data_IF_950500155839
#
_entry.id   IF_950500155839
#
_cell.length_a   1.000
_cell.length_b   1.000
_cell.length_c   1.000
_cell.angle_alpha   90.00
_cell.angle_beta   90.00
_cell.angle_gamma   90.00
#
_symmetry.space_group_name_H-M   'P 1'
#
loop_
_entity.id
_entity.type
_entity.pdbx_description
1 polymer ?
#
# COMPACT_ATOMS: atom_id res chain seq x y z
N UNK A 1 9.40 -3.12 4.86
CA UNK A 1 8.57 -4.13 3.62
C UNK A 1 9.08 -4.32 2.53
N UNK A 2 8.96 -5.48 2.16
CA UNK A 2 9.96 -6.51 0.33
C UNK A 2 8.17 -6.20 -0.31
N UNK A 3 8.64 -5.46 -1.72
CA UNK A 3 7.26 -5.58 -2.67
C UNK A 3 6.59 -7.22 -2.69
N UNK A 4 7.31 -8.28 -2.87
CA UNK A 4 7.02 -9.40 -2.90
C UNK A 4 5.68 -9.61 -1.41
N UNK A 5 6.62 -9.18 -0.59
CA UNK A 5 5.62 -9.69 1.29
C UNK A 5 4.40 -8.69 0.82
N UNK A 6 4.53 -7.37 0.50
CA UNK A 6 3.51 -6.56 0.16
C UNK A 6 2.60 -7.09 -0.67
N UNK A 7 2.92 -7.64 -1.79
CA UNK A 7 1.52 -8.23 -2.56
C UNK A 7 1.06 -9.59 -2.25
N UNK A 8 1.89 -10.65 -1.26
CA UNK A 8 1.40 -11.52 -0.94
C UNK A 8 0.79 -11.26 0.20
N UNK A 9 0.49 -10.12 0.93
CA UNK A 9 -0.09 -10.19 2.14
C UNK A 9 -1.13 -9.04 1.86
N UNK A 10 -0.86 -8.49 0.83
CA UNK A 10 -2.47 -7.19 0.34
C UNK A 10 -3.50 -7.79 -0.91
N UNK A 11 -2.66 -9.31 -1.14
CA UNK A 11 -3.11 -9.63 -2.54
C UNK A 11 -4.09 -8.35 -3.54
N UNK A 12 -2.44 -7.68 -3.44
CA UNK A 12 -2.43 -6.41 -4.78
C UNK A 12 -2.16 -6.43 -5.67
N UNK A 13 -2.33 -6.48 -7.12
CA UNK A 13 -2.07 -6.43 -8.68
C UNK A 13 -0.72 -5.99 -8.69
N UNK A 14 0.26 -6.07 -9.62
CA UNK A 14 1.57 -5.24 -10.20
C UNK A 14 1.07 -3.94 -10.65
N UNK A 15 0.01 -3.56 -11.06
CA UNK A 15 -0.52 -1.93 -11.27
C UNK A 15 -0.81 -1.29 -10.46
N UNK A 16 -1.47 -1.90 -8.74
CA UNK A 16 -2.00 -1.26 -8.00
C UNK A 16 -0.70 -1.07 -7.06
N UNK A 17 0.62 -2.12 -7.17
CA UNK A 17 1.71 -2.47 -6.31
C UNK A 17 2.84 -0.79 -7.31
N UNK A 18 2.55 -0.55 -8.76
CA UNK A 18 3.23 0.37 -9.18
C UNK A 18 2.58 2.08 -8.76
N UNK A 19 1.12 1.80 -8.51
CA UNK A 19 0.54 3.35 -8.33
C UNK A 19 1.38 3.19 -6.55
N UNK A 20 0.66 2.70 -5.89
CA UNK A 20 1.55 2.60 -4.45
C UNK A 20 2.56 2.85 -4.13
N UNK A 21 3.84 2.48 -4.88
CA UNK A 21 5.14 2.99 -4.57
C UNK A 21 5.41 3.98 -5.80
N UNK A 22 4.04 4.40 -6.55
CA UNK A 22 4.75 5.31 -7.12
C UNK A 22 5.79 5.18 -8.65
N UNK A 23 5.79 3.92 -8.82
CA UNK A 23 6.20 3.37 -10.24
C UNK A 23 5.47 3.34 -11.41
N UNK A 24 6.49 3.36 -12.31
CA UNK A 24 5.47 2.27 -13.31
C UNK A 24 5.77 0.76 -13.21
N UNK A 25 4.36 0.38 -14.13
CA UNK A 25 4.36 -1.33 -13.72
C UNK A 25 5.36 -1.78 -14.50
N UNK A 26 6.21 -1.59 -15.42
CA UNK A 26 7.38 -2.11 -16.01
C UNK A 26 8.73 -1.86 -15.30
N UNK A 27 8.76 -0.99 -14.42
CA UNK A 27 9.33 -0.86 -12.97
C UNK A 27 9.57 -2.14 -12.41
N UNK A 28 8.11 -2.02 -11.71
CA UNK A 28 7.81 -3.17 -11.14
C UNK A 28 7.54 -4.71 -11.04
N UNK A 29 7.31 -4.81 -12.54
CA UNK A 29 7.54 -6.14 -13.32
C UNK A 29 9.20 -6.34 -13.17
N UNK A 30 10.48 -5.69 -13.60
CA UNK A 30 11.76 -5.59 -13.28
C UNK A 30 12.11 -5.96 -11.56
N UNK A 31 11.12 -5.96 -10.43
CA UNK A 31 11.50 -6.27 -9.58
C UNK A 31 11.11 -7.79 -9.31
N UNK A 32 10.03 -8.20 -9.89
CA UNK A 32 9.82 -9.74 -10.35
C UNK A 32 10.67 -10.53 -11.03
N UNK A 33 11.44 -9.78 -12.23
CA UNK A 33 11.93 -9.79 -13.33
C UNK A 33 12.88 -11.06 -12.12
N UNK A 34 13.60 -12.35 -12.86
CA UNK A 34 14.71 -13.47 -12.67
C UNK A 34 15.76 -12.79 -14.15
N UNK A 35 16.95 -12.88 -13.78
CA UNK A 35 18.21 -12.53 -14.14
C UNK A 35 18.69 -11.22 -14.72
N UNK A 36 19.26 -11.22 -15.48
CA UNK A 36 19.96 -9.69 -16.39
C UNK A 36 18.82 -8.55 -16.11
N UNK A 37 17.31 -8.44 -16.17
CA UNK A 37 16.58 -7.24 -16.17
C UNK A 37 16.06 -7.48 -14.64
N UNK A 38 16.79 -7.95 -13.43
CA UNK A 38 16.08 -8.04 -12.22
C UNK A 38 16.20 -6.35 -11.97
N UNK A 39 15.63 -5.67 -11.38
CA UNK A 39 15.87 -4.85 -10.60
C UNK A 39 15.67 -4.53 -9.13
N UNK A 40 16.79 -4.62 -8.16
CA UNK A 40 15.38 -4.18 -6.87
C UNK A 40 15.36 -2.99 -6.50
N UNK A 41 14.16 -3.25 -5.66
CA UNK A 41 13.42 -1.98 -5.30
C UNK A 41 14.72 -1.01 -4.84
N UNK A 42 14.51 0.37 -4.77
CA UNK A 42 15.10 0.95 -3.94
C UNK A 42 14.52 1.30 -2.45
N UNK A 43 15.54 1.52 -1.51
CA UNK A 43 14.98 1.97 -0.25
C UNK A 43 13.67 2.79 0.25
N UNK A 44 13.47 3.72 -0.94
CA UNK A 44 12.63 5.11 -0.93
C UNK A 44 11.56 4.02 -1.36
N UNK A 45 11.57 3.35 -2.50
CA UNK A 45 10.09 1.99 -2.36
C UNK A 45 9.69 1.30 -1.53
N UNK A 46 10.95 0.62 -1.18
CA UNK A 46 10.51 -0.62 0.40
C UNK A 46 10.34 0.70 1.89
N UNK A 47 10.59 1.74 1.40
CA UNK A 47 10.45 2.79 2.58
C UNK A 47 8.16 3.14 2.68
N UNK A 48 8.44 3.44 1.04
CA UNK A 48 6.71 3.79 0.80
C UNK A 48 6.11 2.53 1.19
N UNK A 49 6.23 1.13 0.52
CA UNK A 49 5.42 0.35 0.77
C UNK A 49 5.44 -0.12 2.09
N UNK A 50 6.01 0.35 3.31
CA UNK A 50 6.13 0.20 4.91
C UNK A 50 5.05 1.17 5.09
N UNK A 51 4.84 1.96 4.41
CA UNK A 51 4.74 2.97 5.66
C UNK A 51 3.19 2.61 5.16
N UNK A 52 2.60 2.51 3.62
CA UNK A 52 1.22 2.05 3.11
C UNK A 52 0.91 0.89 3.84
N UNK A 53 1.48 -0.10 4.33
CA UNK A 53 1.09 -1.28 5.11
C UNK A 53 1.13 -1.17 6.27
N UNK A 54 1.67 -0.02 7.36
CA UNK A 54 1.67 0.31 8.46
C UNK A 54 0.09 1.30 8.63
N UNK A 55 0.14 1.90 7.73
CA UNK A 55 -1.37 2.75 7.64
C UNK A 55 -2.46 1.88 7.33
N UNK A 56 -2.34 0.65 6.10
CA UNK A 56 -3.59 0.09 6.23
C UNK A 56 -3.54 -1.50 7.05
N UNK A 57 -2.71 -1.78 8.14
CA UNK A 57 -2.55 -2.22 9.02
C UNK A 57 -3.28 -1.88 10.34
N UNK A 58 -2.92 -0.70 9.90
CA UNK A 58 -3.40 0.25 11.40
C UNK A 58 -5.43 0.18 11.74
N UNK A 59 -6.03 0.10 9.74
CA UNK A 59 -6.98 0.51 9.56
C UNK A 59 -7.83 -1.02 9.83
N UNK A 60 -7.25 -2.36 9.27
CA UNK A 60 -7.85 -3.61 9.45
C UNK A 60 -7.79 -3.29 11.34
N UNK A 61 -6.80 -3.35 12.10
CA UNK A 61 -6.75 -3.16 13.11
C UNK A 61 -7.68 -2.29 14.17
N UNK A 62 -8.36 -0.93 13.29
CA UNK A 62 -9.43 -0.33 14.00
C UNK A 62 -10.80 -0.84 14.43
N UNK A 63 -10.61 -0.74 15.52
CA UNK A 63 -11.94 -0.66 16.90
C UNK A 63 -13.11 -0.33 15.72
N UNK A 64 -14.05 -1.23 15.36
CA UNK A 64 -15.14 -0.82 14.58
C UNK A 64 -16.02 0.33 15.09
N UNK A 65 -16.10 0.59 17.20
CA UNK A 65 -17.03 1.65 17.67
C UNK A 65 -16.15 2.81 17.17
N UNK A 66 -14.41 3.17 16.81
CA UNK A 66 -14.17 4.27 16.55
C UNK A 66 -14.45 4.74 15.11
N UNK A 67 -14.68 3.84 14.40
CA UNK A 67 -14.84 4.12 13.03
C UNK A 67 -16.42 4.43 12.48
N UNK A 68 -17.38 4.03 13.67
CA UNK A 68 -19.01 4.50 13.65
C UNK A 68 -18.91 6.06 14.26
N UNK A 69 -18.29 6.14 15.44
CA UNK A 69 -18.05 7.98 15.49
C UNK A 69 -17.81 8.44 14.84
N UNK A 70 -16.48 8.56 13.98
CA UNK A 70 -15.90 8.84 13.05
C UNK A 70 -16.59 9.75 11.69
N UNK A 71 -17.83 8.74 11.20
CA UNK A 71 -18.33 8.66 10.39
C UNK A 71 -19.84 9.05 10.73
N UNK A 72 -20.28 9.46 11.76
CA UNK A 72 -21.15 10.25 13.14
C UNK A 72 -20.31 11.95 12.80
N UNK A 73 -19.77 12.02 12.85
CA UNK A 73 -18.48 12.87 13.22
C UNK A 73 -18.32 13.86 11.23
N UNK A 74 -18.11 13.10 10.81
CA UNK A 74 -18.04 13.60 9.03
C UNK A 74 -19.37 13.76 8.66
N UNK A 75 -20.53 13.13 8.08
CA UNK A 75 -21.69 14.03 8.01
C UNK A 75 -21.88 14.89 8.52
N UNK A 76 -21.98 14.65 10.11
CA UNK A 76 -22.06 16.61 11.21
C UNK A 76 -21.27 17.58 9.75
N UNK A 77 -20.18 17.17 9.35
CA UNK A 77 -19.50 18.08 9.12
C UNK A 77 -20.01 18.80 7.92
N UNK A 78 -20.59 17.69 6.64
CA UNK A 78 -21.28 17.53 5.31
C UNK A 78 -22.10 18.85 5.42
N UNK A 79 -23.02 18.32 6.65
CA UNK A 79 -24.63 19.05 6.45
C UNK A 79 -24.68 20.00 7.12
N UNK A 80 -23.30 20.95 7.27
CA UNK A 80 -23.90 22.50 7.73
C UNK A 80 -22.42 23.31 6.74
#
# INVERSE_FOLDING_TARGET
>A
MEPEEFLKHWSVSYEELAELSGRSKSTVAHWFSKGEHHREPSDADKRRLAEIHALWSQFENEPAHLREIWERKRQRKRDR
#
